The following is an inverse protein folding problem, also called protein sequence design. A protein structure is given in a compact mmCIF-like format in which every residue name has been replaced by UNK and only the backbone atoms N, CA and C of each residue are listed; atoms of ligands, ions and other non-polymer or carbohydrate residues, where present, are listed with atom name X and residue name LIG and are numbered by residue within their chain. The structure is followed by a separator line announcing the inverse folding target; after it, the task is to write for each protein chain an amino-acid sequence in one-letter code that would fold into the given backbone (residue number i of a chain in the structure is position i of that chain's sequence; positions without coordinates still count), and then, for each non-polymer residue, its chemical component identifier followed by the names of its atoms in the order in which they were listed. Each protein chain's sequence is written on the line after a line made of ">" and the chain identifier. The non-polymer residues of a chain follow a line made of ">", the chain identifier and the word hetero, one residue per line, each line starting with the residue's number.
data_IF_128918652291
#
_entry.id   IF_128918652291
#
_cell.length_a   1.000
_cell.length_b   1.000
_cell.length_c   1.000
_cell.angle_alpha   90.00
_cell.angle_beta   90.00
_cell.angle_gamma   90.00
#
_symmetry.space_group_name_H-M   'P 1'
#
loop_
_entity.id
_entity.type
_entity.pdbx_description
1 polymer ?
#
# COMPACT_ATOMS: atom_id res chain seq x y z
N UNK A 1 20.90 -8.11 7.90
CA UNK A 1 20.21 -6.76 7.68
C UNK A 1 18.57 -6.69 8.53
N UNK A 2 17.75 -7.38 7.99
CA UNK A 2 16.09 -7.57 8.60
C UNK A 2 16.15 -8.09 10.09
N UNK A 3 17.30 -8.69 10.86
CA UNK A 3 17.65 -8.88 11.62
C UNK A 3 18.13 -7.51 12.91
N UNK A 4 18.82 -6.48 12.06
CA UNK A 4 19.37 -5.22 12.49
C UNK A 4 17.75 -4.56 12.88
N UNK A 5 17.24 -4.00 11.72
CA UNK A 5 16.29 -3.17 11.54
C UNK A 5 15.25 -3.86 13.08
N UNK A 6 15.16 -5.25 13.12
CA UNK A 6 14.27 -5.01 14.07
C UNK A 6 14.69 -4.92 15.51
N UNK A 7 15.97 -5.34 15.95
CA UNK A 7 16.19 -5.38 17.17
C UNK A 7 16.69 -3.82 17.23
N UNK A 8 17.10 -2.61 15.95
CA UNK A 8 17.21 -1.58 16.56
C UNK A 8 15.19 -0.54 16.61
N UNK A 9 14.61 -0.98 16.15
CA UNK A 9 13.02 -1.15 16.87
C UNK A 9 12.67 -1.58 18.25
N UNK A 10 13.11 -2.61 18.37
CA UNK A 10 12.98 -2.95 19.91
C UNK A 10 13.61 -2.01 21.04
N UNK A 11 15.06 -2.26 20.65
CA UNK A 11 15.79 -0.79 21.29
C UNK A 11 15.58 0.22 21.50
N UNK A 12 14.91 0.55 20.75
CA UNK A 12 14.26 2.13 20.63
C UNK A 12 12.70 2.21 21.64
N UNK A 13 11.90 1.34 21.25
CA UNK A 13 10.52 1.44 22.02
C UNK A 13 10.95 0.57 23.28
N UNK A 14 12.09 -0.11 23.88
CA UNK A 14 12.30 -0.23 25.04
C UNK A 14 13.41 1.14 25.50
N UNK A 15 14.15 1.61 24.98
CA UNK A 15 14.73 3.19 25.59
C UNK A 15 13.48 4.03 25.71
N UNK A 16 12.81 4.57 25.05
CA UNK A 16 11.65 5.41 25.01
C UNK A 16 10.61 4.89 26.22
N UNK A 17 10.44 3.51 26.29
CA UNK A 17 9.60 3.21 27.47
C UNK A 17 10.01 3.35 28.95
N UNK A 18 12.09 3.08 29.08
CA UNK A 18 12.12 3.31 30.09
C UNK A 18 12.51 4.97 30.67
N UNK A 19 12.96 5.70 29.45
CA UNK A 19 13.71 6.84 29.41
C UNK A 19 12.50 8.05 29.18
N UNK A 20 11.35 7.84 28.84
CA UNK A 20 10.23 8.88 28.74
C UNK A 20 9.91 8.83 29.91
N UNK A 21 8.88 9.94 29.60
CA UNK A 21 7.87 9.94 30.89
C UNK A 21 6.97 8.90 31.32
N UNK A 22 7.31 8.76 32.60
CA UNK A 22 6.09 7.37 32.85
C UNK A 22 4.45 8.16 32.90
N UNK A 23 4.05 7.53 32.38
CA UNK A 23 2.43 7.83 32.19
C UNK A 23 1.88 7.63 33.27
N UNK A 24 1.10 8.10 34.11
CA UNK A 24 -0.20 8.49 35.14
C UNK A 24 -0.97 8.10 34.38
N UNK A 25 -1.62 7.12 34.77
CA UNK A 25 -3.09 6.44 33.98
C UNK A 25 -3.82 7.06 34.73
N UNK A 26 -5.02 7.84 34.48
CA UNK A 26 -6.29 8.70 34.63
C UNK A 26 -7.43 7.99 33.91
N UNK A 27 -8.33 7.78 34.14
CA UNK A 27 -9.58 7.06 33.55
C UNK A 27 -9.62 8.12 32.01
N UNK A 28 -9.67 9.52 32.48
CA UNK A 28 -9.67 10.51 31.55
C UNK A 28 -8.58 10.59 30.22
N UNK A 29 -7.04 10.01 30.80
CA UNK A 29 -6.18 9.51 29.77
C UNK A 29 -6.53 8.33 29.00
N UNK A 30 -7.24 7.72 29.36
CA UNK A 30 -7.36 6.50 28.49
C UNK A 30 -8.41 5.97 28.11
N UNK A 31 -9.42 7.47 28.14
CA UNK A 31 -10.57 7.38 27.00
C UNK A 31 -10.29 7.86 25.72
N UNK A 32 -11.01 7.71 24.96
CA UNK A 32 -11.16 7.95 23.77
C UNK A 32 -11.56 9.57 23.31
N UNK A 33 -10.54 9.98 22.53
CA UNK A 33 -10.58 11.70 23.07
C UNK A 33 -12.06 12.46 21.74
N UNK A 34 -13.03 12.25 22.19
CA UNK A 34 -13.99 13.13 21.44
C UNK A 34 -14.42 14.38 21.69
N UNK A 35 -13.16 15.08 21.68
CA UNK A 35 -13.77 16.87 22.32
C UNK A 35 -14.44 16.66 23.25
N UNK A 36 -14.38 15.98 24.73
CA UNK A 36 -15.02 16.38 25.79
C UNK A 36 -16.01 15.74 25.91
N UNK A 37 -16.89 14.94 25.20
CA UNK A 37 -17.95 13.95 25.57
C UNK A 37 -17.05 12.55 25.98
N UNK A 38 -17.43 11.73 26.59
CA UNK A 38 -17.67 10.22 27.19
C UNK A 38 -17.43 9.64 25.85
N UNK A 39 -16.69 8.89 25.73
CA UNK A 39 -16.49 7.85 24.35
C UNK A 39 -17.95 7.52 23.75
N UNK A 40 -18.60 7.39 22.84
CA UNK A 40 -19.70 6.94 22.73
C UNK A 40 -19.38 5.59 22.23
N UNK A 41 -19.90 4.49 23.00
CA UNK A 41 -19.62 3.19 22.31
C UNK A 41 -20.21 2.71 20.97
N UNK A 42 -20.07 3.25 19.75
CA UNK A 42 -20.19 3.08 18.59
C UNK A 42 -20.03 1.80 18.30
N UNK A 43 -21.35 0.79 18.56
CA UNK A 43 -20.93 -0.58 18.33
C UNK A 43 -20.41 -0.97 16.90
N UNK A 44 -21.02 -0.20 16.19
CA UNK A 44 -21.00 -0.18 14.58
C UNK A 44 -21.60 0.86 14.00
N UNK A 45 -20.65 1.87 13.79
CA UNK A 45 -21.12 2.73 12.35
C UNK A 45 -20.51 2.78 11.66
N UNK A 46 -21.08 2.92 10.35
CA UNK A 46 -20.84 2.46 9.21
C UNK A 46 -20.02 3.73 8.60
N UNK A 47 -18.85 3.90 8.63
CA UNK A 47 -18.67 4.74 7.77
C UNK A 47 -18.51 4.53 6.54
N UNK A 48 -18.31 5.23 5.44
CA UNK A 48 -18.75 5.21 4.04
C UNK A 48 -17.49 5.29 3.44
N UNK A 49 -16.83 3.73 2.74
CA UNK A 49 -15.27 3.97 2.03
C UNK A 49 -15.53 4.58 0.60
N UNK A 50 -15.62 5.97 0.41
CA UNK A 50 -15.46 6.36 -0.93
C UNK A 50 -14.63 5.91 -1.68
N UNK A 51 -12.98 5.69 -0.91
CA UNK A 51 -12.15 5.44 -2.08
C UNK A 51 -12.24 3.33 -2.35
N UNK A 52 -13.19 2.90 -2.50
CA UNK A 52 -13.03 1.10 -2.68
C UNK A 52 -12.95 0.81 -3.88
N UNK A 53 -13.38 1.97 -5.13
CA UNK A 53 -13.03 1.55 -6.56
C UNK A 53 -11.61 1.73 -6.89
N UNK A 54 -10.91 2.89 -5.84
CA UNK A 54 -9.38 3.41 -6.52
C UNK A 54 -8.62 2.07 -5.59
N UNK A 55 -9.41 1.73 -4.74
CA UNK A 55 -8.46 0.45 -3.49
C UNK A 55 -8.34 -1.18 -4.88
N UNK A 56 -9.47 -1.07 -5.44
CA UNK A 56 -9.72 -2.74 -5.99
C UNK A 56 -8.96 -2.18 -7.27
N UNK A 57 -8.56 -0.78 -7.83
CA UNK A 57 -7.70 -0.52 -9.17
C UNK A 57 -6.26 -0.76 -8.66
N UNK A 58 -5.99 -0.67 -7.81
CA UNK A 58 -4.44 -0.60 -6.69
C UNK A 58 -4.33 -2.22 -6.94
N UNK A 59 -5.37 -2.86 -6.41
CA UNK A 59 -5.18 -4.34 -6.72
C UNK A 59 -4.85 -4.90 -7.90
N UNK A 60 -5.74 -4.63 -8.80
CA UNK A 60 -5.15 -4.81 -10.33
C UNK A 60 -4.06 -4.38 -11.00
N UNK A 61 -3.40 -3.05 -10.47
CA UNK A 61 -2.65 -2.56 -10.84
C UNK A 61 -1.25 -3.43 -10.31
N UNK A 62 -0.86 -3.94 -9.09
CA UNK A 62 -0.26 -4.45 -8.44
C UNK A 62 -0.12 -5.58 -8.51
N UNK A 63 -1.35 -6.21 -8.74
CA UNK A 63 -0.79 -7.64 -10.12
C UNK A 63 -0.33 -7.58 -11.06
N UNK A 64 -0.65 -6.72 -11.94
CA UNK A 64 0.19 -6.47 -13.28
C UNK A 64 1.82 -6.10 -12.81
N UNK A 65 2.15 -5.01 -12.15
CA UNK A 65 3.80 -4.87 -11.59
C UNK A 65 4.27 -6.13 -10.93
N UNK A 66 3.76 -7.12 -10.44
CA UNK A 66 4.33 -8.38 -10.41
C UNK A 66 4.39 -9.19 -11.43
N UNK A 67 3.91 -9.19 -12.64
CA UNK A 67 4.65 -9.98 -13.56
C UNK A 67 5.87 -8.79 -14.36
N UNK A 68 6.02 -7.81 -14.30
CA UNK A 68 7.07 -7.06 -14.87
C UNK A 68 8.33 -7.33 -14.54
N UNK A 69 8.56 -8.17 -12.95
CA UNK A 69 9.44 -9.21 -12.58
C UNK A 69 10.02 -10.18 -13.34
N UNK A 70 9.66 -11.47 -12.75
CA UNK A 70 9.87 -12.40 -13.90
C UNK A 70 10.53 -11.94 -15.13
N UNK A 71 9.70 -11.17 -16.02
CA UNK A 71 9.72 -10.80 -17.12
C UNK A 71 11.12 -10.10 -17.44
N UNK A 72 11.41 -8.98 -16.45
CA UNK A 72 13.05 -8.34 -16.63
C UNK A 72 14.31 -9.27 -15.86
N UNK A 73 13.59 -10.17 -15.16
CA UNK A 73 14.53 -11.58 -15.01
C UNK A 73 15.32 -11.99 -15.67
N UNK A 74 14.30 -12.63 -17.03
CA UNK A 74 14.97 -13.78 -18.12
C UNK A 74 14.83 -12.83 -19.35
N UNK A 75 14.64 -10.95 -19.46
CA UNK A 75 15.23 -10.81 -20.46
C UNK A 75 16.33 -10.79 -21.28
N UNK A 76 17.64 -11.64 -20.13
CA UNK A 76 18.68 -11.26 -20.79
C UNK A 76 19.07 -12.69 -21.46
N UNK A 77 18.17 -13.65 -21.13
CA UNK A 77 18.48 -14.88 -21.42
C UNK A 77 17.65 -15.02 -22.99
N UNK A 78 16.83 -14.77 -23.16
CA UNK A 78 15.47 -14.44 -24.44
C UNK A 78 16.26 -13.48 -25.12
N UNK A 79 17.44 -12.66 -24.90
CA UNK A 79 18.07 -11.79 -26.08
C UNK A 79 19.20 -12.61 -25.96
N UNK A 80 20.04 -12.93 -25.60
CA UNK A 80 21.02 -14.32 -25.90
C UNK A 80 20.54 -15.11 -27.05
N UNK A 81 19.38 -15.98 -26.72
CA UNK A 81 18.79 -17.24 -27.43
C UNK A 81 18.20 -15.95 -29.19
N UNK A 82 18.09 -14.74 -29.70
CA UNK A 82 17.73 -14.30 -30.22
C UNK A 82 16.24 -13.87 -30.48
N UNK A 83 15.50 -13.99 -29.74
CA UNK A 83 13.62 -13.77 -28.85
C UNK A 83 13.78 -12.10 -28.59
N UNK A 84 14.66 -11.07 -28.44
CA UNK A 84 15.09 -10.01 -27.37
C UNK A 84 13.83 -9.40 -27.91
N UNK A 85 13.84 -8.70 -29.73
CA UNK A 85 12.61 -8.27 -29.91
C UNK A 85 11.57 -8.54 -29.87
N UNK A 86 10.85 -10.26 -29.59
CA UNK A 86 9.65 -10.49 -28.92
C UNK A 86 9.01 -9.99 -28.22
N UNK A 87 10.37 -10.52 -26.80
CA UNK A 87 9.91 -10.34 -25.40
C UNK A 87 9.96 -8.71 -25.54
N UNK A 88 10.57 -8.16 -26.14
CA UNK A 88 10.50 -6.51 -25.91
C UNK A 88 8.98 -5.80 -26.29
N UNK A 89 8.40 -6.34 -27.79
CA UNK A 89 7.17 -6.17 -27.98
C UNK A 89 5.64 -6.66 -27.26
N UNK A 90 6.21 -7.88 -26.29
CA UNK A 90 5.02 -8.34 -25.26
C UNK A 90 5.34 -7.15 -24.30
N UNK A 91 6.28 -6.57 -23.50
CA UNK A 91 6.35 -5.86 -22.24
C UNK A 91 5.78 -4.71 -22.92
N UNK A 92 5.94 -4.26 -24.33
CA UNK A 92 5.26 -2.65 -24.74
C UNK A 92 3.92 -2.91 -24.82
N UNK A 93 3.50 -4.31 -24.99
CA UNK A 93 2.28 -4.33 -25.44
C UNK A 93 1.20 -4.21 -23.80
N UNK A 94 2.21 -5.03 -22.83
CA UNK A 94 1.24 -4.95 -21.27
C UNK A 94 1.03 -3.89 -20.72
N UNK A 95 2.71 -2.96 -21.05
CA UNK A 95 2.40 -1.59 -20.39
C UNK A 95 1.35 -0.78 -21.18
N UNK A 96 1.13 -1.23 -22.69
CA UNK A 96 0.25 -0.08 -23.52
C UNK A 96 -1.25 -0.29 -22.56
N UNK A 97 -1.82 -2.03 -22.28
CA UNK A 97 -2.64 -2.28 -21.47
C UNK A 97 -2.92 -1.51 -20.32
N UNK A 98 -1.70 -1.31 -19.22
CA UNK A 98 -1.86 -0.80 -17.93
C UNK A 98 -2.60 1.00 -18.17
N UNK A 99 -1.38 1.18 -19.17
CA UNK A 99 -1.95 2.81 -19.44
C UNK A 99 -3.42 2.82 -20.17
N UNK A 100 -3.76 1.73 -20.83
CA UNK A 100 -5.26 2.28 -21.24
C UNK A 100 -6.03 1.64 -20.21
N UNK A 101 -6.00 0.83 -19.00
CA UNK A 101 -7.03 0.58 -18.22
C UNK A 101 -6.71 1.81 -17.55
N UNK A 102 -5.58 2.65 -17.02
CA UNK A 102 -5.92 3.62 -16.28
C UNK A 102 -6.26 4.67 -16.74
N UNK A 103 -6.14 5.13 -18.45
CA UNK A 103 -6.82 6.19 -19.19
C UNK A 103 -8.34 6.06 -19.03
N UNK A 104 -8.87 4.97 -19.12
CA UNK A 104 -10.31 4.53 -19.36
C UNK A 104 -11.03 4.86 -17.59
N UNK A 105 -10.06 4.59 -17.30
CA UNK A 105 -10.89 4.94 -15.75
C UNK A 105 -10.62 6.20 -15.14
N UNK A 106 -9.61 6.97 -14.98
CA UNK A 106 -9.45 8.63 -15.26
C UNK A 106 -10.46 9.29 -16.53
N UNK A 107 -10.96 8.96 -17.09
CA UNK A 107 -12.28 9.31 -18.04
C UNK A 107 -13.62 9.03 -17.20
N UNK A 108 -13.66 7.78 -16.56
CA UNK A 108 -14.32 7.25 -15.73
C UNK A 108 -14.66 8.10 -14.37
N UNK A 109 -13.33 9.36 -14.07
CA UNK A 109 -13.93 9.74 -12.51
C UNK A 109 -13.55 9.02 -11.29
N UNK A 110 -13.75 7.75 -11.64
CA UNK A 110 -13.05 7.13 -10.76
C UNK A 110 -12.42 6.93 -9.25
N UNK A 111 -11.28 8.22 -9.41
CA UNK A 111 -10.47 8.63 -9.16
C UNK A 111 -10.61 9.87 -7.99
N UNK A 112 -12.17 9.94 -8.75
CA UNK A 112 -12.70 11.15 -7.75
C UNK A 112 -13.29 10.60 -6.27
N UNK A 113 -13.22 11.74 -5.02
CA UNK A 113 -13.77 11.07 -4.28
C UNK A 113 -14.55 11.97 -3.85
N UNK A 114 -15.84 12.46 -4.03
CA UNK A 114 -16.73 13.66 -3.37
C UNK A 114 -17.69 12.30 -2.55
#
# INVERSE_FOLDING_TARGET
>A
MATLSLLFGVVVLFLVSKVGPKLKPTKAKLESYESGISGQQASTTKVPVKFYLTAILFIVFDIEAIFIYPWAAVFKDFLAEGYGSFILIEMVVFMATLVWGLFYIWKGKALDWE
#
